data_IF_297811315021
#
_entry.id   IF_297811315021
#
_cell.length_a   1.000
_cell.length_b   1.000
_cell.length_c   1.000
_cell.angle_alpha   90.00
_cell.angle_beta   90.00
_cell.angle_gamma   90.00
#
_symmetry.space_group_name_H-M   'P 1'
#
loop_
_entity.id
_entity.type
_entity.pdbx_description
1 polymer ?
#
# COMPACT_ATOMS: atom_id res chain seq x y z
N UNK A 1 12.51 -10.73 -58.06
CA UNK A 1 12.29 -9.01 -58.26
C UNK A 1 10.90 -8.75 -57.51
N UNK A 2 10.84 -7.85 -56.29
CA UNK A 2 9.75 -8.19 -55.10
C UNK A 2 8.71 -7.52 -56.16
N UNK A 3 7.20 -7.71 -56.29
CA UNK A 3 6.51 -6.85 -56.87
C UNK A 3 6.22 -5.40 -56.01
N UNK A 4 6.03 -4.19 -56.89
CA UNK A 4 6.03 -2.78 -56.17
C UNK A 4 4.46 -3.41 -55.19
N UNK A 5 3.21 -3.81 -55.46
CA UNK A 5 2.30 -4.01 -55.26
C UNK A 5 2.52 -4.83 -53.57
N UNK A 6 3.30 -5.98 -53.64
CA UNK A 6 3.52 -6.89 -52.65
C UNK A 6 4.45 -6.13 -51.81
N UNK A 7 5.71 -4.50 -52.05
CA UNK A 7 6.36 -4.22 -51.41
C UNK A 7 4.99 -3.20 -50.17
N UNK A 8 4.47 -2.49 -51.11
CA UNK A 8 3.41 -1.49 -50.24
C UNK A 8 2.72 -2.43 -49.24
N UNK A 9 1.83 -3.90 -49.17
CA UNK A 9 1.79 -4.30 -48.43
C UNK A 9 2.30 -4.79 -47.51
N UNK A 10 3.47 -4.79 -47.84
CA UNK A 10 4.55 -5.15 -46.91
C UNK A 10 4.82 -4.13 -45.64
N UNK A 11 4.89 -2.60 -46.92
CA UNK A 11 5.38 -1.71 -45.91
C UNK A 11 3.78 -1.16 -44.75
N UNK A 12 2.96 -1.02 -45.24
CA UNK A 12 1.55 -1.05 -45.33
C UNK A 12 1.20 -1.75 -43.41
N UNK A 13 1.68 -3.06 -43.56
CA UNK A 13 1.82 -4.07 -42.14
C UNK A 13 2.68 -3.50 -41.74
N UNK A 14 3.90 -3.27 -42.04
CA UNK A 14 5.02 -2.67 -40.75
C UNK A 14 4.40 -1.48 -40.12
N UNK A 15 4.22 -0.77 -41.09
CA UNK A 15 3.31 0.48 -40.70
C UNK A 15 2.57 0.50 -39.17
N UNK A 16 1.47 -0.44 -39.46
CA UNK A 16 0.10 -1.08 -38.52
C UNK A 16 1.01 -1.74 -37.67
N UNK A 17 1.81 -2.65 -37.46
CA UNK A 17 2.35 -3.21 -36.64
C UNK A 17 3.27 -2.31 -35.47
N UNK A 18 4.10 -1.15 -36.03
CA UNK A 18 4.69 0.05 -36.02
C UNK A 18 3.85 0.95 -34.33
N UNK A 19 2.74 1.25 -35.09
CA UNK A 19 1.55 2.06 -34.58
C UNK A 19 1.19 1.29 -33.46
N UNK A 20 0.85 -0.22 -33.05
CA UNK A 20 0.31 -0.45 -32.44
C UNK A 20 1.07 -0.98 -31.02
N UNK A 21 2.59 -1.00 -31.30
CA UNK A 21 3.63 -0.67 -30.75
C UNK A 21 3.39 -0.20 -29.70
N UNK A 22 3.81 1.32 -30.29
CA UNK A 22 4.09 2.60 -29.99
C UNK A 22 2.51 2.84 -29.29
N UNK A 23 1.35 2.27 -30.08
CA UNK A 23 0.40 2.58 -28.45
C UNK A 23 0.26 2.05 -27.45
N UNK A 24 0.84 0.67 -27.57
CA UNK A 24 1.10 -0.33 -26.26
C UNK A 24 2.07 0.31 -25.48
N UNK A 25 3.27 0.91 -26.24
CA UNK A 25 4.60 0.86 -24.76
C UNK A 25 4.31 2.80 -23.96
N UNK A 26 3.07 3.27 -24.80
CA UNK A 26 2.65 4.61 -24.48
C UNK A 26 1.47 4.12 -23.39
N UNK A 27 0.75 3.56 -23.24
CA UNK A 27 -0.14 2.71 -23.15
C UNK A 27 0.18 2.72 -21.33
N UNK A 28 1.31 1.74 -21.40
CA UNK A 28 2.25 0.92 -20.16
C UNK A 28 2.77 2.28 -19.46
N UNK A 29 3.33 2.82 -19.82
CA UNK A 29 4.04 3.90 -19.64
C UNK A 29 2.68 4.91 -19.04
N UNK A 30 1.74 5.34 -19.21
CA UNK A 30 0.69 6.33 -18.77
C UNK A 30 0.54 5.30 -17.47
N UNK A 31 -0.19 3.71 -17.19
CA UNK A 31 -0.35 3.35 -16.11
C UNK A 31 0.95 3.08 -15.20
N UNK A 32 1.98 2.78 -15.13
CA UNK A 32 2.89 3.01 -14.54
C UNK A 32 2.88 4.23 -13.87
N UNK A 33 2.67 5.37 -14.71
CA UNK A 33 2.63 7.03 -13.88
C UNK A 33 1.82 7.05 -13.25
N UNK A 34 0.45 6.63 -13.67
CA UNK A 34 -1.12 6.42 -12.34
C UNK A 34 -0.10 6.02 -11.20
N UNK A 35 0.33 4.38 -11.36
CA UNK A 35 0.31 3.69 -10.14
C UNK A 35 1.47 4.61 -9.39
N UNK A 36 2.55 4.85 -10.07
CA UNK A 36 3.33 5.60 -8.79
C UNK A 36 2.54 6.68 -8.36
N UNK A 37 2.39 7.72 -9.22
CA UNK A 37 1.52 9.24 -8.84
C UNK A 37 0.93 8.57 -7.21
N UNK A 38 0.06 7.31 -7.40
CA UNK A 38 -0.85 6.94 -6.03
C UNK A 38 -0.28 6.38 -4.66
N UNK A 39 0.88 5.66 -5.32
CA UNK A 39 1.60 4.54 -4.33
C UNK A 39 2.32 6.20 -3.79
N UNK A 40 3.48 7.45 -4.62
CA UNK A 40 3.98 8.24 -4.15
C UNK A 40 3.14 9.08 -2.65
N UNK A 41 1.33 9.22 -3.29
CA UNK A 41 0.63 10.02 -2.21
C UNK A 41 0.00 8.97 -1.55
N UNK A 42 0.39 7.75 -0.94
CA UNK A 42 0.21 6.36 0.23
C UNK A 42 1.26 6.72 0.87
N UNK A 43 2.45 6.82 0.45
CA UNK A 43 3.91 6.32 1.24
C UNK A 43 3.88 7.50 1.97
N UNK A 44 3.64 8.89 1.81
CA UNK A 44 3.94 10.03 2.20
C UNK A 44 2.45 10.06 3.36
N UNK A 45 1.72 9.68 3.15
CA UNK A 45 0.40 9.22 3.94
C UNK A 45 0.69 8.76 5.04
N UNK A 46 1.12 7.75 4.84
CA UNK A 46 1.77 6.29 5.71
C UNK A 46 2.76 6.76 6.65
N UNK A 47 3.48 8.17 6.22
CA UNK A 47 4.56 8.70 6.77
C UNK A 47 4.40 9.17 8.04
N UNK A 48 3.36 10.15 7.36
CA UNK A 48 2.38 11.23 8.24
C UNK A 48 1.56 9.91 9.53
N UNK A 49 0.87 9.02 9.15
CA UNK A 49 -0.07 7.70 10.12
C UNK A 49 1.41 7.30 10.73
N UNK A 50 2.27 7.22 10.43
CA UNK A 50 3.31 6.60 11.26
C UNK A 50 3.35 7.44 12.49
N UNK A 51 3.73 8.69 12.32
CA UNK A 51 4.17 9.73 13.00
C UNK A 51 3.13 9.93 14.41
N UNK A 52 1.84 9.88 13.81
CA UNK A 52 0.34 10.38 14.24
C UNK A 52 0.24 8.81 15.51
N UNK A 53 0.52 7.63 14.98
CA UNK A 53 0.59 6.34 16.22
C UNK A 53 1.40 6.70 17.26
N UNK A 54 2.69 6.87 16.71
CA UNK A 54 3.65 7.33 17.37
C UNK A 54 3.35 8.27 18.27
N UNK A 55 2.91 9.51 18.28
CA UNK A 55 1.86 10.40 18.95
C UNK A 55 1.37 10.03 20.29
N UNK A 56 0.13 9.42 19.58
CA UNK A 56 -0.66 8.10 20.41
C UNK A 56 -0.15 7.23 21.45
N UNK A 57 1.22 6.56 21.01
CA UNK A 57 1.68 5.64 21.74
C UNK A 57 2.17 6.25 22.90
N UNK A 58 3.05 7.67 22.88
CA UNK A 58 3.50 8.24 24.02
C UNK A 58 2.95 9.30 24.52
N UNK A 59 1.46 9.67 24.46
CA UNK A 59 0.34 10.14 24.96
C UNK A 59 0.10 8.73 26.35
N UNK A 60 -0.71 7.35 25.39
CA UNK A 60 -1.00 6.67 26.19
C UNK A 60 0.12 6.31 27.42
N UNK A 61 1.32 6.24 26.50
CA UNK A 61 2.30 5.92 27.98
C UNK A 61 2.68 7.19 29.23
N UNK A 62 2.31 8.07 28.79
CA UNK A 62 2.34 9.20 30.09
C UNK A 62 1.06 9.21 30.83
N UNK A 63 0.26 7.97 30.27
CA UNK A 63 -1.17 8.21 30.86
C UNK A 63 -2.20 9.22 30.73
N UNK A 64 -2.03 9.62 29.58
CA UNK A 64 -2.98 10.77 29.16
C UNK A 64 -3.93 10.51 27.94
N UNK A 65 -4.85 9.44 28.34
CA UNK A 65 -5.55 8.27 27.56
C UNK A 65 -6.62 9.25 26.51
N UNK A 66 -7.05 10.61 27.09
CA UNK A 66 -7.64 11.15 26.15
C UNK A 66 -7.23 11.79 24.85
N UNK A 67 -5.61 12.30 24.77
CA UNK A 67 -5.31 12.51 23.91
C UNK A 67 -4.74 10.98 23.37
N UNK A 68 -4.24 10.27 23.61
CA UNK A 68 -4.10 8.74 23.14
C UNK A 68 -5.25 8.80 22.24
N UNK A 69 -6.44 8.39 22.75
CA UNK A 69 -7.88 8.12 21.63
C UNK A 69 -7.92 8.93 20.36
N UNK A 70 -7.78 10.26 20.82
CA UNK A 70 -7.70 11.31 19.50
C UNK A 70 -6.52 10.90 18.63
N UNK A 71 -5.39 10.67 19.00
CA UNK A 71 -4.48 10.50 18.11
C UNK A 71 -4.51 9.02 17.59
N UNK A 72 -5.20 7.93 18.12
CA UNK A 72 -5.50 6.71 17.25
C UNK A 72 -6.70 7.12 16.30
N UNK A 73 -7.93 7.60 16.84
CA UNK A 73 -8.92 8.26 15.77
C UNK A 73 -8.43 9.28 14.74
N UNK A 74 -7.40 9.90 14.69
CA UNK A 74 -6.28 10.58 13.42
C UNK A 74 -5.81 9.39 12.75
N UNK A 75 -5.08 8.77 13.67
CA UNK A 75 -4.18 7.79 12.48
C UNK A 75 -5.12 6.67 11.62
N UNK A 76 -6.04 6.15 12.15
CA UNK A 76 -7.20 5.52 11.58
C UNK A 76 -7.75 6.20 10.39
N UNK A 77 -7.89 7.44 10.46
CA UNK A 77 -8.84 8.19 9.09
C UNK A 77 -7.16 7.98 7.79
N UNK A 78 -6.19 8.33 8.56
CA UNK A 78 -4.55 8.36 7.18
C UNK A 78 -4.73 7.08 6.72
N UNK A 79 -5.10 6.27 7.73
CA UNK A 79 -4.46 4.71 6.95
C UNK A 79 -5.95 4.37 6.36
N UNK A 80 -7.13 4.93 6.29
CA UNK A 80 -8.38 4.49 5.40
C UNK A 80 -7.68 5.12 4.45
N UNK A 81 -7.57 6.74 4.19
CA UNK A 81 -6.96 7.54 3.05
C UNK A 81 -6.00 6.86 2.24
N UNK A 82 -5.09 5.65 2.79
CA UNK A 82 -3.84 5.51 2.38
C UNK A 82 -4.13 3.69 1.69
N UNK A 83 -5.54 3.33 2.00
CA UNK A 83 -5.62 2.13 1.86
C UNK A 83 -6.56 2.56 0.60
N UNK A 84 -7.22 3.24 0.56
CA UNK A 84 -8.21 4.25 -0.74
C UNK A 84 -7.22 4.22 -2.14
N UNK A 85 -5.75 5.00 -1.59
CA UNK A 85 -5.16 5.54 -3.09
C UNK A 85 -3.96 4.15 -3.20
N UNK A 86 -4.00 3.08 -2.25
CA UNK A 86 -3.44 1.98 -3.00
C UNK A 86 -4.33 1.03 -3.94
N UNK A 87 -6.21 1.60 -3.37
CA UNK A 87 -6.62 0.55 -4.22
C UNK A 87 -7.44 1.38 -5.51
N UNK A 88 -6.82 2.95 -5.62
CA UNK A 88 -6.32 3.69 -7.01
C UNK A 88 -5.74 3.24 -7.77
N UNK A 89 -3.92 2.74 -6.83
CA UNK A 89 -3.05 2.17 -7.52
C UNK A 89 -2.97 0.93 -8.35
N UNK A 90 -3.72 0.13 -7.77
CA UNK A 90 -3.91 -1.17 -7.97
C UNK A 90 -4.95 -1.28 -9.28
N UNK A 91 -5.51 -0.56 -9.77
CA UNK A 91 -6.52 -0.56 -11.26
C UNK A 91 -5.31 -0.53 -12.45
N UNK A 92 -4.33 0.49 -11.89
CA UNK A 92 -3.17 0.50 -12.79
C UNK A 92 -1.77 -0.40 -12.67
N UNK A 93 -2.13 -0.98 -12.10
CA UNK A 93 -0.90 -2.31 -11.41
C UNK A 93 -1.12 -3.64 -12.10
N UNK A 94 0.04 -4.05 -12.83
CA UNK A 94 0.20 -5.52 -13.48
C UNK A 94 0.94 -6.08 -12.75
N UNK A 95 1.01 -7.70 -12.84
CA UNK A 95 2.05 -8.51 -12.70
C UNK A 95 2.39 -8.08 -11.10
N UNK A 96 3.61 -8.63 -11.17
CA UNK A 96 4.20 -8.58 -9.39
C UNK A 96 3.92 -7.40 -8.49
N UNK A 97 3.85 -5.90 -9.16
CA UNK A 97 3.24 -5.04 -8.84
C UNK A 97 1.82 -4.98 -8.23
N UNK A 98 0.94 -5.34 -9.44
CA UNK A 98 -0.39 -5.82 -8.32
C UNK A 98 -0.20 -6.81 -7.35
N UNK A 99 0.41 -7.83 -7.14
CA UNK A 99 0.41 -8.67 -6.18
C UNK A 99 1.38 -7.94 -5.15
N UNK A 100 1.86 -6.58 -5.17
CA UNK A 100 2.61 -6.42 -3.90
C UNK A 100 1.62 -5.40 -3.35
N UNK A 101 1.02 -4.40 -4.21
CA UNK A 101 -0.28 -3.44 -3.92
C UNK A 101 -1.32 -4.40 -3.26
N UNK A 102 -1.66 -5.04 -3.55
CA UNK A 102 -2.49 -6.00 -2.76
C UNK A 102 -2.18 -6.66 -1.63
N UNK A 103 -0.93 -6.99 -1.31
CA UNK A 103 -0.72 -7.12 -0.22
C UNK A 103 -0.27 -5.71 1.04
N UNK A 104 0.71 -4.66 0.41
CA UNK A 104 0.06 -3.74 1.15
C UNK A 104 -1.54 -3.12 1.76
N UNK A 105 -2.52 -3.41 0.49
CA UNK A 105 -3.71 -3.26 0.88
C UNK A 105 -4.41 -3.73 2.01
N UNK A 106 -3.75 -5.32 2.40
CA UNK A 106 -4.37 -6.31 3.09
C UNK A 106 -3.21 -5.77 4.58
N UNK A 107 -2.11 -5.59 4.42
CA UNK A 107 -1.09 -5.42 5.31
C UNK A 107 -2.10 -4.41 6.04
N UNK A 108 -2.42 -3.05 5.54
CA UNK A 108 -2.77 -1.64 6.06
C UNK A 108 -4.08 -1.68 6.49
N UNK A 109 -5.16 -2.66 6.09
CA UNK A 109 -6.25 -3.35 6.47
C UNK A 109 -5.94 -3.57 8.22
N UNK A 110 -4.91 -4.22 8.40
CA UNK A 110 -4.99 -5.05 9.48
C UNK A 110 -3.84 -3.82 11.00
N UNK A 111 -3.14 -3.17 9.90
CA UNK A 111 -2.43 -1.99 10.72
C UNK A 111 -3.84 -1.24 11.46
N UNK A 112 -4.64 -0.46 10.24
CA UNK A 112 -6.15 0.25 10.85
C UNK A 112 -6.74 -0.71 11.77
N UNK A 113 -6.85 -1.52 11.72
CA UNK A 113 -7.85 -2.84 12.79
C UNK A 113 -6.74 -3.08 14.26
N UNK A 114 -5.25 -2.88 13.94
CA UNK A 114 -4.61 -2.56 15.34
C UNK A 114 -5.13 -1.66 16.00
N UNK A 115 -4.83 -0.26 15.16
CA UNK A 115 -4.99 1.01 15.39
C UNK A 115 -6.12 1.08 16.26
N UNK A 116 -7.27 0.49 15.51
CA UNK A 116 -8.84 0.21 16.49
C UNK A 116 -8.40 -0.37 17.87
N UNK A 117 -7.67 -1.48 18.08
CA UNK A 117 -7.62 -2.10 19.60
C UNK A 117 -7.16 -1.16 20.05
N UNK A 118 -5.63 -0.46 19.52
CA UNK A 118 -4.75 0.48 20.79
C UNK A 118 -5.19 1.79 20.93
N UNK A 119 -6.65 2.05 20.41
CA UNK A 119 -7.70 3.42 20.94
C UNK A 119 -8.49 2.18 21.64
N UNK A 120 -8.83 1.08 21.40
CA UNK A 120 -10.04 0.53 22.62
C UNK A 120 -9.44 0.45 24.15
N UNK A 121 -7.77 -0.04 23.71
CA UNK A 121 -7.07 -0.76 24.81
C UNK A 121 -6.86 0.84 25.83
N UNK A 122 -7.01 2.21 25.21
CA UNK A 122 -6.41 3.00 25.98
C UNK A 122 -7.71 3.69 26.38
N UNK A 123 -9.37 3.37 25.90
CA UNK A 123 -10.23 3.69 26.46
C UNK A 123 -10.55 2.09 28.03
N UNK A 124 -10.39 0.96 27.58
CA UNK A 124 -10.37 0.54 28.76
C UNK A 124 -9.65 0.64 29.75
N UNK A 125 -8.37 1.51 29.83
CA UNK A 125 -7.19 2.06 30.71
C UNK A 125 -7.80 3.27 31.38
N UNK A 126 -8.28 3.70 30.63
CA UNK A 126 -9.29 5.43 31.11
C UNK A 126 -10.13 5.08 31.95
N UNK A 127 -10.78 3.87 31.68
CA UNK A 127 -11.98 3.13 32.80
C UNK A 127 -11.34 2.73 33.84
N UNK A 128 -10.46 1.90 33.87
CA UNK A 128 -9.49 1.05 34.75
C UNK A 128 -10.41 -0.31 34.70
N UNK A 129 -10.48 -0.80 33.21
CA UNK A 129 -11.09 -1.97 33.40
C UNK A 129 -9.28 -2.65 31.94
N UNK A 130 -8.60 -2.76 33.66
CA UNK A 130 -7.04 -3.86 32.68
C UNK A 130 -7.57 -5.43 32.19
N UNK A 131 -8.27 -6.01 32.78
CA UNK A 131 -8.35 -7.04 31.91
C UNK A 131 -9.11 -7.23 30.83
N UNK A 132 -10.01 -6.38 30.70
CA UNK A 132 -10.21 -5.78 29.07
C UNK A 132 -9.61 -5.24 28.05
N UNK A 133 -8.22 -4.41 28.82
CA UNK A 133 -7.18 -3.93 28.10
C UNK A 133 -6.41 -5.34 27.49
N UNK A 134 -6.23 -5.93 28.74
CA UNK A 134 -5.05 -6.86 28.33
C UNK A 134 -5.81 -8.41 27.42
N UNK A 135 -7.23 -8.27 27.17
CA UNK A 135 -7.61 -9.26 26.04
C UNK A 135 -7.69 -8.69 24.45
N UNK A 136 -7.92 -7.40 24.63
CA UNK A 136 -7.44 -6.69 23.46
C UNK A 136 -6.03 -6.63 23.12
N UNK A 137 -4.53 -6.38 24.29
CA UNK A 137 -3.32 -6.86 23.54
C UNK A 137 -2.72 -7.84 23.15
N UNK A 138 -3.62 -8.72 23.47
CA UNK A 138 -3.39 -10.31 22.67
C UNK A 138 -3.92 -10.27 21.06
N UNK A 139 -4.98 -9.51 21.22
CA UNK A 139 -5.66 -9.63 19.64
C UNK A 139 -4.49 -8.75 18.99
N UNK A 140 -4.41 -7.41 19.38
CA UNK A 140 -3.36 -6.98 18.99
C UNK A 140 -1.78 -7.39 18.74
N UNK A 141 -1.55 -8.63 19.53
CA UNK A 141 -0.58 -9.15 19.13
C UNK A 141 -0.27 -10.54 17.82
N UNK A 142 -1.41 -10.98 17.86
CA UNK A 142 -1.69 -11.58 16.72
C UNK A 142 -2.10 -11.07 15.36
N UNK A 143 -2.96 -9.62 15.22
CA UNK A 143 -2.43 -9.10 14.39
C UNK A 143 -1.10 -8.78 13.89
N UNK A 144 -0.19 -8.35 14.69
CA UNK A 144 1.07 -8.07 14.22
C UNK A 144 2.04 -9.25 14.02
N UNK A 145 1.43 -10.52 14.34
CA UNK A 145 1.93 -11.66 13.93
C UNK A 145 1.77 -11.93 12.00
N UNK A 146 0.13 -11.24 11.92
CA UNK A 146 0.04 -11.65 10.19
C UNK A 146 0.37 -10.76 9.38
N UNK A 147 0.46 -9.25 10.34
CA UNK A 147 1.38 -8.36 9.47
C UNK A 147 2.70 -8.74 8.66
N UNK A 148 3.31 -9.26 9.82
CA UNK A 148 4.30 -9.84 10.17
C UNK A 148 4.93 -10.92 8.55
N UNK A 149 3.52 -12.04 8.81
CA UNK A 149 3.62 -12.82 7.48
C UNK A 149 3.69 -12.12 6.35
N UNK A 150 2.71 -11.17 5.99
CA UNK A 150 2.47 -10.34 4.31
C UNK A 150 3.52 -9.66 4.61
N UNK A 151 4.17 -8.82 5.25
CA UNK A 151 5.73 -8.41 5.15
C UNK A 151 6.92 -9.39 4.25
N UNK A 152 6.83 -10.43 5.03
CA UNK A 152 7.60 -11.90 4.61
C UNK A 152 7.07 -12.00 2.82
N UNK A 153 6.19 -12.29 2.49
CA UNK A 153 5.87 -12.84 1.16
C UNK A 153 5.79 -11.50 0.11
N UNK A 154 5.51 -9.85 1.12
CA UNK A 154 6.02 -8.83 -0.29
C UNK A 154 7.56 -9.06 -0.61
N UNK A 155 8.26 -9.27 0.44
CA UNK A 155 9.86 -9.52 0.33
C UNK A 155 10.09 -10.69 -0.46
N UNK A 156 9.62 -11.60 -0.40
CA UNK A 156 9.62 -12.56 -1.61
C UNK A 156 9.18 -12.58 -2.87
N UNK A 157 8.00 -11.61 -3.00
CA UNK A 157 7.86 -11.06 -4.57
C UNK A 157 9.17 -9.87 -4.64
N UNK A 158 9.44 -9.43 -4.24
CA UNK A 158 10.51 -8.08 -4.45
C UNK A 158 12.13 -9.10 -4.50
N UNK A 159 12.28 -10.18 -3.60
CA UNK A 159 13.55 -10.88 -4.31
C UNK A 159 13.26 -11.71 -5.46
N UNK A 160 12.04 -12.18 -5.80
CA UNK A 160 12.19 -13.01 -7.46
C UNK A 160 11.70 -11.87 -8.85
N UNK A 161 11.43 -10.15 -7.91
CA UNK A 161 11.52 -9.14 -9.30
C UNK A 161 12.33 -8.36 -9.05
N UNK A 162 13.77 -8.15 -8.77
CA UNK A 162 14.83 -7.29 -8.59
C UNK A 162 14.41 -6.10 -9.48
N UNK A 163 13.98 -5.69 -10.33
CA UNK A 163 13.07 -5.00 -11.67
C UNK A 163 12.39 -3.64 -10.48
N UNK A 164 11.29 -4.86 -9.61
CA UNK A 164 10.07 -4.22 -9.41
C UNK A 164 10.71 -3.96 -7.67
N UNK A 165 11.75 -4.52 -7.11
CA UNK A 165 12.44 -3.80 -5.89
C UNK A 165 12.96 -2.51 -6.17
N UNK A 166 14.09 -1.94 -7.13
CA UNK A 166 14.53 -1.19 -7.67
C UNK A 166 13.74 0.14 -7.76
N UNK A 167 12.71 -0.09 -8.94
CA UNK A 167 11.75 0.75 -8.94
C UNK A 167 10.87 0.84 -7.53
N UNK A 168 10.40 0.15 -6.68
CA UNK A 168 9.91 0.62 -5.47
C UNK A 168 10.94 1.56 -4.42
N UNK A 169 11.72 1.07 -4.55
CA UNK A 169 13.13 1.36 -3.29
C UNK A 169 13.57 2.64 -3.67
N UNK A 170 13.18 3.48 -4.91
CA UNK A 170 13.87 4.70 -5.67
C UNK A 170 12.68 5.22 -6.07
N UNK A 171 11.42 4.77 -5.60
CA UNK A 171 10.61 6.14 -6.01
C UNK A 171 9.06 5.56 -5.38
N UNK A 172 8.88 4.75 -4.47
CA UNK A 172 7.66 4.67 -3.65
C UNK A 172 8.18 5.16 -1.93
#
# INVERSE_FOLDING_TARGET
MIEKKTLLKIAVVVLVVAVAVAGYITYKNYRMSQMDKYMIQAAKICDEENRTVAEALLYYERGDMDEAIIKFDEAIKEGEEVISLQGKAYQYADGPYKEIIKLLIERNQLVSKNQELWRSIAMCVKEGDYDGAWDLKHQSDDITAEINKIEARIEAIKSRHPDVKEHIESKW
#
